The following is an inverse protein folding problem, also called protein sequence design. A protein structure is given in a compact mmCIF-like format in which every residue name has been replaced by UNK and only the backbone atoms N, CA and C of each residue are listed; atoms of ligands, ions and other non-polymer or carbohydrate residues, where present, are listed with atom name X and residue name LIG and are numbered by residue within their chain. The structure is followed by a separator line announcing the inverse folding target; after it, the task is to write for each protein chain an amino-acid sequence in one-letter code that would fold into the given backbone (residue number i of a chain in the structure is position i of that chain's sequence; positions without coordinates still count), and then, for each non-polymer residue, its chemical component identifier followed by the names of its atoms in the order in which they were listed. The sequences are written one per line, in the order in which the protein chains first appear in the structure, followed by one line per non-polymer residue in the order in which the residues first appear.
data_IF_924955428759
#
_entry.id   IF_924955428759
#
_cell.length_a   1.000
_cell.length_b   1.000
_cell.length_c   1.000
_cell.angle_alpha   90.00
_cell.angle_beta   90.00
_cell.angle_gamma   90.00
#
_symmetry.space_group_name_H-M   'P 1'
#
loop_
_entity.id
_entity.type
_entity.pdbx_description
1 polymer ?
#
# COMPACT_ATOMS: atom_id res chain seq x y z
N UNK A 1 -22.99 -33.45 26.86
CA UNK A 1 -22.51 -32.37 26.55
C UNK A 1 -22.64 -32.23 25.19
N UNK A 2 -23.10 -32.27 23.96
CA UNK A 2 -22.98 -32.19 23.17
C UNK A 2 -24.37 -31.48 21.76
N UNK A 3 -24.99 -31.04 22.82
CA UNK A 3 -25.85 -29.80 22.03
C UNK A 3 -25.96 -28.51 22.41
N UNK A 4 -24.78 -27.93 23.02
CA UNK A 4 -24.82 -26.35 23.34
C UNK A 4 -23.57 -26.11 22.30
N UNK A 5 -23.25 -26.72 21.09
CA UNK A 5 -22.57 -25.90 19.98
C UNK A 5 -22.86 -25.65 19.11
N UNK A 6 -24.17 -25.99 18.78
CA UNK A 6 -25.00 -25.61 17.32
C UNK A 6 -25.54 -24.49 17.00
N UNK A 7 -26.23 -23.80 18.46
CA UNK A 7 -26.51 -22.54 18.09
C UNK A 7 -25.88 -21.58 17.92
N UNK A 8 -24.42 -21.54 18.02
CA UNK A 8 -23.29 -20.05 18.34
C UNK A 8 -23.46 -20.08 16.94
N UNK A 9 -23.82 -20.95 15.92
CA UNK A 9 -22.84 -20.35 14.53
C UNK A 9 -24.47 -19.60 13.63
N UNK A 10 -25.39 -20.06 13.95
CA UNK A 10 -26.17 -19.38 13.24
C UNK A 10 -26.40 -17.34 13.57
N UNK A 11 -26.10 -17.12 15.10
CA UNK A 11 -26.16 -15.72 15.37
C UNK A 11 -25.04 -14.97 14.71
N UNK A 12 -24.18 -15.56 13.78
CA UNK A 12 -23.28 -14.58 13.42
C UNK A 12 -23.02 -14.35 11.88
N UNK A 13 -24.31 -14.74 11.48
CA UNK A 13 -24.58 -15.15 10.12
C UNK A 13 -25.85 -13.89 9.17
N UNK A 14 -26.19 -12.75 10.14
CA UNK A 14 -27.60 -11.73 10.12
C UNK A 14 -26.95 -10.68 9.20
N UNK A 15 -25.19 -10.01 9.27
CA UNK A 15 -24.97 -9.00 9.18
C UNK A 15 -24.48 -8.41 7.80
N UNK A 16 -24.73 -9.31 6.62
CA UNK A 16 -24.54 -9.36 5.59
C UNK A 16 -25.53 -9.06 4.59
N UNK A 17 -26.92 -8.25 4.74
CA UNK A 17 -27.49 -7.82 4.44
C UNK A 17 -27.02 -6.35 3.90
N UNK A 18 -26.35 -6.39 2.43
CA UNK A 18 -26.04 -5.19 1.99
C UNK A 18 -27.38 -4.58 1.78
N UNK A 19 -28.10 -3.54 2.10
CA UNK A 19 -29.10 -2.98 1.48
C UNK A 19 -28.54 -1.90 0.38
N UNK A 20 -29.28 -1.89 -0.34
CA UNK A 20 -28.63 -0.92 -1.83
C UNK A 20 -29.17 0.24 -1.01
N UNK A 21 -28.00 1.30 -0.82
CA UNK A 21 -27.99 2.21 -0.30
C UNK A 21 -28.00 3.28 -1.41
N UNK A 22 -29.79 3.64 -2.00
CA UNK A 22 -30.27 4.49 -2.34
C UNK A 22 -29.05 6.00 -1.93
N UNK A 23 -28.02 5.87 -2.81
CA UNK A 23 -26.99 7.29 -2.02
C UNK A 23 -27.81 8.52 -2.39
N UNK A 24 -28.79 8.26 -2.91
CA UNK A 24 -29.72 10.02 -3.08
C UNK A 24 -30.14 9.86 -1.34
N UNK A 25 -29.87 11.41 -0.95
CA UNK A 25 -30.55 11.74 -0.09
C UNK A 25 -32.03 12.07 0.12
N UNK A 26 -33.11 11.32 0.31
CA UNK A 26 -34.54 11.73 0.10
C UNK A 26 -34.72 13.08 1.01
N UNK A 27 -34.29 13.40 1.32
CA UNK A 27 -34.51 15.51 1.54
C UNK A 27 -33.49 16.54 0.43
N UNK A 28 -32.97 15.44 -0.42
CA UNK A 28 -32.29 16.39 -1.70
C UNK A 28 -33.30 17.10 -1.92
N UNK A 29 -32.86 18.91 -2.18
CA UNK A 29 -34.45 19.49 -2.64
C UNK A 29 -33.65 20.20 -3.57
N UNK A 30 -32.80 20.08 -4.76
CA UNK A 30 -32.38 20.53 -5.54
C UNK A 30 -33.13 21.00 -6.51
N UNK A 31 -33.27 22.49 -6.64
CA UNK A 31 -33.97 22.95 -7.84
C UNK A 31 -33.35 22.01 -9.55
N UNK A 32 -33.97 21.79 -10.35
CA UNK A 32 -33.49 21.73 -11.72
C UNK A 32 -32.18 22.41 -11.59
N UNK A 33 -32.23 23.74 -11.75
CA UNK A 33 -31.18 24.57 -12.65
C UNK A 33 -29.79 24.53 -11.48
N UNK A 34 -29.85 24.31 -9.95
CA UNK A 34 -29.02 23.45 -8.84
C UNK A 34 -28.38 22.03 -9.73
N UNK A 35 -28.92 21.01 -9.93
CA UNK A 35 -28.98 20.04 -10.27
C UNK A 35 -28.47 19.91 -11.78
N UNK A 36 -28.58 20.52 -12.51
CA UNK A 36 -27.56 20.84 -13.81
C UNK A 36 -26.27 21.97 -13.73
N UNK A 37 -26.26 22.82 -12.43
CA UNK A 37 -24.53 23.11 -12.44
C UNK A 37 -24.22 22.19 -11.81
N UNK A 38 -24.48 21.04 -10.98
CA UNK A 38 -23.80 20.64 -10.17
C UNK A 38 -23.01 19.58 -11.04
N UNK A 39 -24.54 18.70 -12.06
CA UNK A 39 -23.69 18.08 -13.22
C UNK A 39 -22.73 18.45 -14.26
N UNK A 40 -22.70 19.45 -14.28
CA UNK A 40 -21.48 20.08 -14.99
C UNK A 40 -20.37 20.39 -14.08
N UNK A 41 -20.58 20.54 -12.80
CA UNK A 41 -19.04 20.82 -11.56
C UNK A 41 -18.60 19.25 -12.25
N UNK A 42 -19.39 18.55 -11.71
CA UNK A 42 -19.00 17.05 -11.65
C UNK A 42 -18.56 16.67 -12.83
N UNK A 43 -18.72 16.80 -14.17
CA UNK A 43 -18.13 16.47 -15.52
C UNK A 43 -17.17 17.47 -15.80
N UNK A 44 -16.72 18.35 -15.36
CA UNK A 44 -15.50 19.11 -15.11
C UNK A 44 -14.56 18.66 -14.28
N UNK A 45 -14.68 18.23 -13.02
CA UNK A 45 -14.57 17.35 -12.45
C UNK A 45 -13.68 16.01 -12.99
N UNK A 46 -14.58 15.07 -13.47
CA UNK A 46 -14.22 13.65 -14.02
C UNK A 46 -13.41 13.79 -15.32
N UNK A 47 -13.77 14.97 -15.78
CA UNK A 47 -12.58 15.16 -17.12
C UNK A 47 -10.89 15.75 -16.50
N UNK A 48 -10.93 16.46 -15.47
CA UNK A 48 -9.86 16.98 -14.82
C UNK A 48 -8.89 15.62 -14.78
N UNK A 49 -9.98 15.15 -13.71
CA UNK A 49 -8.99 13.34 -13.09
C UNK A 49 -8.73 12.90 -14.02
N UNK A 50 -9.88 12.83 -15.27
CA UNK A 50 -9.55 11.93 -16.22
C UNK A 50 -7.75 12.20 -16.72
N UNK A 51 -7.59 13.35 -17.34
CA UNK A 51 -6.20 13.96 -18.14
C UNK A 51 -5.37 13.94 -17.29
N UNK A 52 -5.15 13.71 -15.66
CA UNK A 52 -4.64 13.72 -14.71
C UNK A 52 -4.11 12.14 -14.50
N UNK A 53 -5.02 10.97 -14.70
CA UNK A 53 -4.92 9.78 -14.88
C UNK A 53 -3.95 9.49 -16.20
N UNK A 54 -4.61 10.05 -16.98
CA UNK A 54 -3.78 9.76 -18.68
C UNK A 54 -2.58 10.40 -18.68
N UNK A 55 -2.26 11.66 -17.87
CA UNK A 55 -0.39 12.50 -17.70
C UNK A 55 0.49 11.39 -16.79
N UNK A 56 -0.32 10.88 -15.57
CA UNK A 56 0.57 9.76 -15.26
C UNK A 56 0.60 8.50 -15.86
N UNK A 57 -0.09 7.70 -15.95
CA UNK A 57 -0.08 6.92 -16.71
C UNK A 57 0.75 6.77 -17.81
N UNK A 58 0.93 7.93 -18.59
CA UNK A 58 2.09 8.02 -20.29
C UNK A 58 3.45 8.08 -19.09
N UNK A 59 3.33 8.68 -18.08
CA UNK A 59 4.68 8.85 -17.25
C UNK A 59 5.30 7.40 -17.05
N UNK A 60 4.48 6.58 -16.49
CA UNK A 60 4.49 5.24 -15.88
C UNK A 60 4.84 4.13 -17.22
N UNK A 61 4.44 4.59 -18.53
CA UNK A 61 4.54 3.67 -19.80
C UNK A 61 6.22 4.28 -20.10
N UNK A 62 6.31 5.41 -20.08
CA UNK A 62 8.02 6.09 -20.58
C UNK A 62 8.75 5.19 -19.43
N UNK A 63 8.62 4.73 -18.12
CA UNK A 63 9.31 4.91 -17.55
C UNK A 63 9.64 2.66 -17.54
N UNK A 64 8.28 2.45 -17.93
CA UNK A 64 8.23 0.91 -18.41
C UNK A 64 9.05 1.00 -19.71
N UNK A 65 8.90 1.66 -21.03
CA UNK A 65 9.28 1.41 -22.28
C UNK A 65 11.42 1.88 -21.52
N UNK A 66 11.51 2.60 -20.59
CA UNK A 66 12.81 2.72 -20.70
C UNK A 66 13.27 1.42 -19.78
N UNK A 67 12.98 1.11 -19.01
CA UNK A 67 13.14 -0.24 -18.19
C UNK A 67 13.33 -1.23 -19.21
N UNK A 68 12.33 -1.37 -20.35
CA UNK A 68 12.24 -2.32 -21.26
C UNK A 68 13.50 -2.69 -22.17
N UNK A 69 13.58 -1.33 -22.76
CA UNK A 69 15.34 -0.96 -23.28
C UNK A 69 16.15 -1.34 -22.82
N UNK A 70 16.51 -1.20 -20.97
CA UNK A 70 17.53 -1.57 -20.81
C UNK A 70 17.59 -2.59 -20.20
N UNK A 71 16.94 -3.27 -20.21
CA UNK A 71 16.71 -4.49 -19.81
C UNK A 71 16.83 -5.43 -21.06
N UNK A 72 16.67 -5.30 -22.75
CA UNK A 72 17.13 -5.83 -23.45
C UNK A 72 18.33 -5.44 -24.23
N UNK A 73 18.70 -4.33 -24.09
CA UNK A 73 19.94 -4.00 -24.40
C UNK A 73 21.32 -4.93 -23.47
N UNK A 74 20.92 -5.06 -22.41
CA UNK A 74 21.32 -6.29 -21.77
C UNK A 74 21.55 -7.40 -22.40
N UNK A 75 20.63 -8.01 -22.69
CA UNK A 75 20.46 -9.61 -23.37
C UNK A 75 21.21 -9.69 -24.10
N UNK A 76 20.99 -8.43 -25.73
CA UNK A 76 21.67 -8.69 -26.92
C UNK A 76 23.22 -8.37 -26.92
N UNK A 77 23.57 -7.93 -26.12
CA UNK A 77 25.75 -7.80 -25.52
C UNK A 77 25.79 -9.01 -25.31
N UNK A 78 26.48 -9.47 -26.09
CA UNK A 78 27.75 -10.95 -25.47
C UNK A 78 28.75 -10.37 -24.60
N UNK A 79 28.13 -9.95 -23.73
CA UNK A 79 29.62 -10.28 -22.55
C UNK A 79 28.74 -10.08 -21.31
N UNK A 80 28.98 -11.41 -20.23
CA UNK A 80 27.73 -11.76 -19.65
C UNK A 80 28.47 -11.20 -18.13
N UNK A 81 27.09 -9.91 -17.69
CA UNK A 81 27.45 -9.03 -16.39
C UNK A 81 27.26 -9.95 -15.75
N UNK A 82 28.64 -10.64 -15.13
CA UNK A 82 28.58 -10.91 -13.79
C UNK A 82 28.92 -9.83 -12.87
N UNK A 83 26.77 -9.53 -12.13
CA UNK A 83 26.77 -8.57 -11.42
C UNK A 83 28.23 -8.77 -9.96
N UNK A 84 28.98 -7.43 -9.67
CA UNK A 84 30.46 -7.69 -9.39
C UNK A 84 29.68 -8.14 -7.35
N UNK A 85 30.32 -9.22 -7.58
CA UNK A 85 29.89 -10.17 -6.03
C UNK A 85 30.05 -8.91 -4.85
N UNK A 86 30.81 -8.20 -4.82
CA UNK A 86 30.98 -7.16 -4.41
C UNK A 86 30.16 -5.83 -3.77
N UNK A 87 29.03 -5.88 -4.63
CA UNK A 87 27.34 -5.25 -4.57
C UNK A 87 26.57 -5.84 -3.98
N UNK A 88 26.47 -7.26 -4.05
CA UNK A 88 25.84 -7.98 -3.08
C UNK A 88 25.97 -8.49 -1.94
N UNK A 89 27.34 -8.23 -1.46
CA UNK A 89 28.21 -8.56 -0.78
C UNK A 89 28.15 -7.51 0.12
N UNK A 90 28.00 -6.62 -0.17
CA UNK A 90 27.62 -5.10 0.15
C UNK A 90 26.16 -4.77 0.72
N UNK A 91 25.45 -4.85 -0.10
CA UNK A 91 24.10 -5.33 0.26
C UNK A 91 23.25 -6.21 1.29
N UNK A 92 24.66 -7.43 1.42
CA UNK A 92 24.15 -8.82 2.34
C UNK A 92 24.69 -7.93 3.81
N UNK A 93 25.67 -7.19 3.82
CA UNK A 93 26.46 -6.56 5.26
C UNK A 93 25.62 -5.65 5.62
N UNK A 94 25.24 -4.90 4.87
CA UNK A 94 23.89 -3.32 5.25
C UNK A 94 23.31 -4.26 6.06
N UNK A 95 22.26 -5.53 5.49
CA UNK A 95 21.89 -5.84 6.33
C UNK A 95 21.15 -7.00 7.54
N UNK A 96 22.99 -6.98 7.62
CA UNK A 96 23.61 -8.01 9.07
C UNK A 96 23.71 -6.87 9.81
N UNK A 97 23.83 -5.57 9.67
CA UNK A 97 24.37 -4.42 10.50
C UNK A 97 22.92 -4.25 11.08
N UNK A 98 21.63 -3.96 10.11
CA UNK A 98 20.30 -3.59 10.68
C UNK A 98 19.73 -4.35 11.52
N UNK A 99 19.96 -5.97 11.40
CA UNK A 99 19.15 -6.64 11.96
C UNK A 99 20.18 -7.07 13.63
N UNK A 100 21.44 -6.59 13.85
CA UNK A 100 21.79 -7.31 14.70
C UNK A 100 21.76 -5.60 15.55
N UNK A 101 21.60 -4.64 15.10
CA UNK A 101 21.53 -3.27 15.49
C UNK A 101 19.85 -3.75 16.04
N UNK A 102 18.56 -3.83 15.07
CA UNK A 102 17.61 -4.15 15.71
C UNK A 102 17.22 -5.37 17.07
N UNK A 103 18.24 -5.98 17.02
CA UNK A 103 18.51 -7.45 17.76
C UNK A 103 18.90 -6.81 18.97
N UNK A 104 19.98 -5.59 19.36
CA UNK A 104 20.62 -5.07 20.25
C UNK A 104 19.17 -4.19 20.66
N UNK A 105 18.47 -3.01 19.92
CA UNK A 105 17.55 -2.54 20.69
C UNK A 105 16.68 -3.16 21.01
N UNK A 106 15.73 -4.53 20.80
CA UNK A 106 15.56 -4.91 21.60
C UNK A 106 15.74 -5.73 22.98
N UNK A 107 16.84 -6.16 23.10
CA UNK A 107 17.41 -6.62 23.76
C UNK A 107 17.51 -5.30 24.91
N UNK A 108 17.99 -4.22 24.51
CA UNK A 108 17.84 -3.03 25.73
C UNK A 108 16.14 -2.49 26.40
N UNK A 109 15.45 -2.62 24.96
CA UNK A 109 14.21 -2.33 25.57
C UNK A 109 13.47 -3.41 26.51
N UNK A 110 13.78 -4.48 26.48
CA UNK A 110 13.37 -5.35 27.59
C UNK A 110 14.05 -4.95 28.34
N UNK A 111 15.51 -5.28 28.66
CA UNK A 111 16.24 -4.87 30.04
C UNK A 111 16.03 -3.77 30.87
N UNK A 112 15.46 -2.87 29.59
CA UNK A 112 14.67 -1.68 30.31
C UNK A 112 13.37 -2.07 31.10
N UNK A 113 12.41 -2.71 30.49
CA UNK A 113 10.95 -2.59 31.28
C UNK A 113 11.02 -4.22 31.95
N UNK A 114 12.50 -4.71 32.35
CA UNK A 114 12.77 -5.64 33.46
C UNK A 114 13.26 -4.93 34.36
N UNK A 115 13.70 -3.60 34.30
CA UNK A 115 13.81 -2.46 35.58
C UNK A 115 15.39 -1.95 35.07
N UNK A 116 16.28 -2.67 34.22
CA UNK A 116 17.30 -2.17 33.72
C UNK A 116 17.28 -0.76 33.46
N UNK A 117 17.12 0.05 33.91
CA UNK A 117 16.91 1.15 33.44
C UNK A 117 18.13 2.31 33.07
N UNK A 118 18.98 1.85 33.05
CA UNK A 118 20.73 1.90 32.39
C UNK A 118 20.62 1.80 30.82
N UNK A 119 19.86 0.92 30.98
CA UNK A 119 19.61 0.82 28.91
C UNK A 119 18.65 1.21 28.31
N UNK A 120 17.13 2.16 29.03
CA UNK A 120 16.57 2.74 28.11
C UNK A 120 17.37 4.29 27.68
N UNK A 121 18.62 4.50 28.04
CA UNK A 121 19.11 5.58 26.80
C UNK A 121 20.42 5.46 25.89
N UNK A 122 20.32 4.36 25.88
CA UNK A 122 21.33 3.76 24.78
C UNK A 122 20.38 4.29 23.24
N UNK A 123 21.12 4.67 22.34
CA UNK A 123 20.41 5.29 21.08
C UNK A 123 21.77 4.14 20.27
#
# INVERSE_FOLDING_TARGET
MRERGVLAILALGACALSAPALADDPNDRLTPDELARDRAIIRQLNQDQLAQVRQRDARYADGWDSYARARNGWRDGEDGNARPASRDDADYAARREYQDAMAEWRADVRACREGDYSRCARR
#
